data_IF_193093799517
#
_entry.id   IF_193093799517
#
_cell.length_a   1.000
_cell.length_b   1.000
_cell.length_c   1.000
_cell.angle_alpha   90.00
_cell.angle_beta   90.00
_cell.angle_gamma   90.00
#
_symmetry.space_group_name_H-M   'P 1'
#
loop_
_entity.id
_entity.type
_entity.pdbx_description
1 polymer ?
#
# COMPACT_ATOMS: atom_id res chain seq x y z
N UNK A 1 17.50 2.52 -5.89
CA UNK A 1 17.04 1.92 -4.82
C UNK A 1 17.92 2.78 -3.85
N UNK A 2 16.92 3.48 -2.74
CA UNK A 2 17.36 3.61 -1.28
C UNK A 2 17.14 2.97 -0.36
N UNK A 3 17.94 3.46 0.60
CA UNK A 3 17.60 3.09 2.29
C UNK A 3 16.99 3.88 2.99
N UNK A 4 16.73 3.17 4.63
CA UNK A 4 16.28 4.08 5.42
C UNK A 4 16.53 5.53 5.74
N UNK A 5 18.44 5.53 6.04
CA UNK A 5 18.97 6.71 6.00
C UNK A 5 18.29 7.75 5.07
N UNK A 6 18.54 7.41 3.80
CA UNK A 6 18.04 8.10 2.72
C UNK A 6 16.73 8.50 2.67
N UNK A 7 16.07 7.72 3.19
CA UNK A 7 14.45 7.80 3.06
C UNK A 7 14.63 9.07 4.02
N UNK A 8 14.36 8.87 5.66
CA UNK A 8 14.41 9.28 6.79
C UNK A 8 14.96 11.16 6.35
N UNK A 9 15.85 11.21 5.45
CA UNK A 9 16.85 12.54 5.42
C UNK A 9 15.78 13.25 4.19
N UNK A 10 15.15 12.50 3.30
CA UNK A 10 14.40 13.13 2.28
C UNK A 10 12.93 13.66 2.99
N UNK A 11 12.60 12.79 4.11
CA UNK A 11 11.25 13.20 5.05
C UNK A 11 11.52 14.53 6.07
N UNK A 12 12.42 14.37 6.11
CA UNK A 12 13.24 15.41 7.40
C UNK A 12 13.22 16.83 6.69
N UNK A 13 13.89 16.67 5.41
CA UNK A 13 13.71 18.18 4.27
C UNK A 13 12.55 18.50 3.96
N UNK A 14 11.60 17.72 3.39
CA UNK A 14 10.28 17.98 3.42
C UNK A 14 9.22 18.69 4.18
N UNK A 15 9.77 17.75 5.64
CA UNK A 15 8.29 18.29 7.03
C UNK A 15 9.31 19.54 7.35
N UNK A 16 11.01 19.64 7.20
CA UNK A 16 11.22 21.52 7.29
C UNK A 16 10.81 22.60 6.30
N UNK A 17 10.43 21.73 4.99
CA UNK A 17 9.67 22.80 4.09
C UNK A 17 8.30 23.25 4.32
N UNK A 18 7.60 22.35 4.93
CA UNK A 18 5.69 22.36 4.66
C UNK A 18 5.75 23.31 6.06
N UNK A 19 5.02 24.32 5.48
CA UNK A 19 4.44 25.78 6.09
C UNK A 19 3.76 25.18 7.85
N UNK A 20 2.97 24.16 7.62
CA UNK A 20 2.02 23.65 8.75
C UNK A 20 2.43 21.79 9.12
N UNK A 21 1.66 21.57 10.18
CA UNK A 21 1.69 19.63 10.51
C UNK A 21 0.40 19.49 8.92
N UNK A 22 1.25 18.17 8.35
CA UNK A 22 0.35 18.06 7.20
C UNK A 22 0.67 16.00 7.77
N UNK A 23 -0.39 15.62 7.84
CA UNK A 23 -0.44 13.75 7.70
C UNK A 23 -0.64 13.35 6.63
N UNK A 24 -0.20 12.32 6.51
CA UNK A 24 0.10 11.16 5.32
C UNK A 24 -0.04 10.33 5.80
N UNK A 25 -0.11 9.08 4.79
CA UNK A 25 -0.10 7.55 5.02
C UNK A 25 0.53 6.94 4.13
N UNK A 26 1.69 6.16 4.66
CA UNK A 26 2.93 5.53 4.19
C UNK A 26 2.21 4.49 4.24
N UNK A 27 2.28 3.74 2.63
CA UNK A 27 1.76 2.47 2.07
C UNK A 27 3.25 1.47 1.72
N UNK A 28 3.06 0.30 0.82
CA UNK A 28 3.94 0.12 0.04
C UNK A 28 5.54 -0.58 0.75
N UNK A 29 6.19 -0.08 -0.06
CA UNK A 29 8.15 -0.18 0.44
C UNK A 29 7.93 0.49 1.52
N UNK A 30 7.51 2.06 1.68
CA UNK A 30 7.60 3.19 2.39
C UNK A 30 7.22 2.64 3.68
N UNK A 31 6.02 1.93 4.11
CA UNK A 31 5.65 1.76 5.29
C UNK A 31 6.27 0.17 5.83
N UNK A 32 6.52 -0.84 5.17
CA UNK A 32 8.01 -1.88 5.16
C UNK A 32 9.16 -0.99 5.79
N UNK A 33 9.73 -0.48 5.30
CA UNK A 33 11.29 0.55 5.47
C UNK A 33 10.73 1.18 7.21
N UNK A 34 9.88 1.70 7.51
CA UNK A 34 9.17 2.41 8.58
C UNK A 34 9.35 1.39 9.62
N UNK A 35 8.90 0.80 9.47
CA UNK A 35 8.30 -0.96 10.17
C UNK A 35 9.44 -1.69 10.69
N UNK A 36 11.01 -1.77 9.92
CA UNK A 36 11.84 -2.29 9.95
C UNK A 36 11.64 -4.11 9.12
N UNK A 37 10.64 -4.05 8.60
CA UNK A 37 10.49 -5.25 7.84
C UNK A 37 11.14 -5.29 6.12
N UNK A 38 11.91 -4.30 5.80
CA UNK A 38 12.17 -4.35 4.63
C UNK A 38 13.51 -2.87 4.79
N UNK A 39 14.68 -3.20 4.14
CA UNK A 39 16.07 -2.49 4.21
C UNK A 39 15.83 -1.66 3.19
N UNK A 40 15.13 -1.96 1.81
CA UNK A 40 15.58 -0.66 1.07
C UNK A 40 14.12 -0.78 0.02
N UNK A 41 14.00 0.53 -0.60
CA UNK A 41 12.95 0.72 -1.93
C UNK A 41 13.33 1.24 -3.07
N UNK A 42 12.22 1.36 -3.79
CA UNK A 42 12.72 2.10 -5.21
C UNK A 42 11.91 3.42 -5.20
N UNK A 43 10.79 3.69 -4.60
CA UNK A 43 9.98 4.86 -4.13
C UNK A 43 9.48 5.03 -3.36
N UNK A 44 8.91 6.02 -2.94
CA UNK A 44 7.94 6.07 -1.32
C UNK A 44 6.96 6.42 -1.86
N UNK A 45 6.11 5.63 -1.50
CA UNK A 45 4.28 5.66 -1.54
C UNK A 45 4.10 6.19 -0.36
N UNK A 46 3.15 7.35 -0.77
CA UNK A 46 1.69 8.02 0.21
C UNK A 46 0.91 7.77 0.08
N UNK A 47 -0.76 7.92 0.07
CA UNK A 47 -1.60 8.13 0.55
C UNK A 47 -2.17 9.23 1.26
N UNK A 48 -3.17 9.89 0.61
CA UNK A 48 -3.62 11.60 0.92
C UNK A 48 -5.11 11.17 1.25
N UNK A 49 -5.55 11.89 2.68
CA UNK A 49 -6.78 12.11 2.68
C UNK A 49 -7.42 12.99 1.44
N UNK A 50 -7.47 14.39 1.56
CA UNK A 50 -7.29 15.53 0.84
C UNK A 50 -6.67 15.97 0.18
N UNK A 51 -7.48 16.21 -1.45
CA UNK A 51 -6.58 17.07 -2.42
C UNK A 51 -5.16 18.31 -2.03
N UNK A 52 -5.82 18.99 -1.18
CA UNK A 52 -4.96 20.08 -0.45
C UNK A 52 -4.31 19.62 0.05
N UNK A 53 -3.69 18.47 0.67
CA UNK A 53 -2.71 18.17 1.81
C UNK A 53 -1.72 17.51 0.64
N UNK A 54 -2.11 16.94 -0.46
CA UNK A 54 -1.04 16.69 -1.32
C UNK A 54 -0.33 17.68 -2.72
N UNK A 55 -1.27 18.33 -2.69
CA UNK A 55 -0.60 19.90 -3.47
C UNK A 55 0.21 20.53 -2.62
N UNK A 56 0.01 20.64 -1.46
CA UNK A 56 0.72 20.95 -0.09
C UNK A 56 2.14 20.61 -0.16
N UNK A 57 1.81 19.26 -0.53
CA UNK A 57 3.39 18.32 -0.07
C UNK A 57 3.90 18.07 -1.27
N UNK A 58 3.20 18.27 -2.57
CA UNK A 58 3.88 18.33 -4.06
C UNK A 58 4.56 19.59 -4.48
N UNK A 59 3.72 20.82 -3.66
CA UNK A 59 4.43 22.02 -3.94
C UNK A 59 5.95 21.85 -2.25
N UNK A 60 6.07 21.24 -1.19
CA UNK A 60 7.05 21.30 -0.65
C UNK A 60 8.36 20.33 -1.78
N UNK A 61 7.59 19.58 -2.25
CA UNK A 61 9.02 18.44 -2.99
C UNK A 61 9.26 19.58 -4.01
N UNK A 62 8.48 20.48 -4.43
CA UNK A 62 9.01 21.12 -5.67
C UNK A 62 9.87 22.33 -5.88
N UNK A 63 9.75 23.03 -4.41
CA UNK A 63 10.69 24.13 -3.25
C UNK A 63 12.07 23.30 -3.54
N UNK A 64 12.29 21.98 -3.27
CA UNK A 64 13.64 21.33 -3.14
C UNK A 64 13.72 20.58 -4.21
N UNK A 65 13.19 20.97 -5.33
CA UNK A 65 14.06 20.63 -6.52
C UNK A 65 13.62 19.67 -7.22
N UNK A 66 12.56 19.23 -6.66
CA UNK A 66 11.63 17.93 -7.34
C UNK A 66 10.96 17.91 -8.85
N UNK A 67 11.39 17.18 -9.54
CA UNK A 67 10.78 17.23 -11.09
C UNK A 67 9.34 16.24 -11.36
N UNK A 68 8.62 16.50 -12.27
CA UNK A 68 7.62 15.59 -12.58
C UNK A 68 8.10 14.71 -13.33
N UNK A 69 7.49 12.85 -12.98
CA UNK A 69 7.51 11.89 -13.63
C UNK A 69 6.65 11.76 -14.37
N UNK A 70 6.52 11.00 -15.82
CA UNK A 70 5.77 10.81 -16.70
C UNK A 70 5.23 9.19 -16.10
N UNK A 71 3.78 9.50 -15.46
CA UNK A 71 2.75 8.27 -15.17
C UNK A 71 2.83 7.30 -16.04
N UNK A 72 2.60 7.51 -16.99
CA UNK A 72 2.86 6.57 -18.36
C UNK A 72 3.50 5.44 -18.02
N UNK A 73 4.69 5.75 -18.22
CA UNK A 73 5.75 5.22 -18.49
C UNK A 73 5.98 3.84 -16.97
N UNK A 74 5.34 4.65 -16.06
CA UNK A 74 5.42 3.45 -15.41
C UNK A 74 4.32 2.49 -14.60
N UNK A 75 3.31 3.40 -15.15
CA UNK A 75 1.75 2.89 -15.01
C UNK A 75 0.99 1.72 -15.68
N UNK A 76 1.48 3.11 -17.33
CA UNK A 76 0.70 2.52 -18.65
C UNK A 76 -0.53 3.26 -18.51
N UNK A 77 -1.91 2.79 -18.92
CA UNK A 77 -3.05 3.14 -18.85
C UNK A 77 -3.69 2.99 -17.59
N UNK A 78 -3.45 2.42 -16.50
CA UNK A 78 -4.36 1.97 -15.24
C UNK A 78 -4.79 3.24 -15.13
N UNK A 79 -6.11 3.28 -14.41
CA UNK A 79 -7.10 3.83 -13.40
C UNK A 79 -6.14 4.43 -11.91
N UNK A 80 -6.63 5.19 -10.88
CA UNK A 80 -6.64 5.57 -10.25
C UNK A 80 -4.47 5.57 -9.75
N UNK A 81 -3.93 6.15 -10.70
CA UNK A 81 -2.54 6.24 -10.83
C UNK A 81 -2.03 7.48 -9.71
N UNK A 82 -0.84 7.21 -9.49
CA UNK A 82 -0.85 8.49 -8.35
C UNK A 82 -0.38 9.74 -9.25
N UNK A 83 0.13 10.41 -8.76
CA UNK A 83 0.78 12.03 -8.99
C UNK A 83 2.21 11.42 -8.62
N UNK A 84 2.87 11.63 -9.46
CA UNK A 84 4.58 11.34 -9.22
C UNK A 84 5.46 12.61 -9.73
N UNK A 85 6.05 12.39 -8.71
CA UNK A 85 7.32 13.36 -8.26
C UNK A 85 9.13 12.50 -8.51
N UNK A 86 9.89 13.13 -8.79
CA UNK A 86 11.23 12.80 -8.70
C UNK A 86 12.19 13.55 -7.81
N UNK A 87 12.75 12.95 -6.17
CA UNK A 87 13.39 14.06 -6.06
C UNK A 87 14.54 13.03 -5.49
N UNK A 88 16.49 13.78 -5.87
CA UNK A 88 17.30 12.88 -5.53
C UNK A 88 17.19 11.58 -5.84
N UNK A 89 16.82 11.23 -7.22
CA UNK A 89 16.98 9.86 -7.47
C UNK A 89 15.99 8.36 -6.88
N UNK A 90 14.97 9.52 -6.42
CA UNK A 90 13.78 8.51 -5.53
C UNK A 90 12.67 9.00 -6.22
N UNK A 91 11.50 8.37 -6.65
CA UNK A 91 10.54 8.55 -6.90
C UNK A 91 9.10 8.22 -6.06
N UNK A 92 8.62 9.66 -5.74
CA UNK A 92 7.39 10.34 -4.49
C UNK A 92 6.24 9.96 -5.38
N UNK A 93 5.39 8.40 -5.14
CA UNK A 93 4.05 8.14 -5.52
C UNK A 93 2.93 8.69 -4.68
N UNK A 94 1.94 9.59 -4.89
CA UNK A 94 1.17 10.59 -4.31
C UNK A 94 -0.25 9.63 -4.61
N UNK A 95 -0.89 8.92 -3.79
CA UNK A 95 -2.60 8.19 -4.10
C UNK A 95 -3.18 9.32 -3.27
N UNK A 96 -4.44 9.25 -4.01
CA UNK A 96 -5.59 9.54 -3.35
C UNK A 96 -6.33 8.52 -2.42
N UNK A 97 -7.51 8.36 -2.13
CA UNK A 97 -7.99 7.05 -0.98
C UNK A 97 -7.85 5.78 -2.52
N UNK A 98 -8.11 5.96 -3.68
CA UNK A 98 -7.72 5.20 -4.56
C UNK A 98 -6.14 4.57 -5.14
N UNK A 99 -5.53 3.42 -5.20
CA UNK A 99 -4.62 2.79 -5.25
C UNK A 99 -4.80 1.68 -6.24
N UNK A 100 -4.60 2.63 -7.61
CA UNK A 100 -4.99 1.38 -8.80
C UNK A 100 -5.70 0.50 -8.90
N UNK A 101 -5.30 -0.73 -7.66
CA UNK A 101 -6.55 -2.19 -7.73
C UNK A 101 -6.91 -2.28 -6.11
N UNK A 102 -6.59 -1.18 -5.42
CA UNK A 102 -7.02 -0.75 -3.79
C UNK A 102 -7.86 0.05 -3.86
N UNK A 103 -8.16 -0.17 -2.53
CA UNK A 103 -8.71 1.06 -1.67
C UNK A 103 -7.78 1.29 -0.58
N UNK A 104 -7.88 2.69 -0.36
CA UNK A 104 -6.96 2.47 1.41
C UNK A 104 -8.39 2.92 2.16
N UNK A 105 -9.08 2.07 2.86
CA UNK A 105 -10.45 1.95 3.53
C UNK A 105 -10.02 2.74 4.70
N UNK A 106 -11.66 3.26 5.26
CA UNK A 106 -11.41 3.86 6.72
C UNK A 106 -10.63 2.81 7.63
N UNK A 107 -11.15 1.28 7.35
CA UNK A 107 -10.65 0.37 7.96
C UNK A 107 -8.87 0.26 8.43
N UNK A 108 -8.69 -0.02 6.91
CA UNK A 108 -7.07 0.57 6.98
C UNK A 108 -6.53 2.10 7.33
N UNK A 109 -7.36 3.38 7.29
CA UNK A 109 -6.89 4.05 7.89
C UNK A 109 -6.68 3.75 9.56
N UNK A 110 -7.84 3.62 10.35
CA UNK A 110 -7.76 3.06 11.67
C UNK A 110 -6.66 2.58 12.32
N UNK A 111 -6.47 1.01 11.37
CA UNK A 111 -5.23 0.33 11.63
C UNK A 111 -3.96 1.10 12.05
N UNK A 112 -3.69 2.67 10.79
CA UNK A 112 -2.50 2.90 11.06
C UNK A 112 -2.10 3.38 12.21
N UNK A 113 -1.63 2.84 13.49
CA UNK A 113 -1.48 3.33 14.74
C UNK A 113 -0.03 3.29 14.84
N UNK A 114 1.16 3.39 14.11
CA UNK A 114 2.31 3.42 14.41
C UNK A 114 2.51 4.91 13.48
N UNK A 115 3.14 5.73 14.14
CA UNK A 115 3.18 7.12 13.72
C UNK A 115 5.08 7.93 13.98
N UNK A 116 4.96 8.13 12.87
CA UNK A 116 6.68 9.06 12.30
C UNK A 116 6.76 10.39 12.32
N UNK A 117 7.38 11.09 13.12
CA UNK A 117 6.87 12.71 12.66
C UNK A 117 8.31 13.17 12.21
N UNK A 118 8.35 13.75 11.36
CA UNK A 118 9.42 14.57 10.44
C UNK A 118 9.53 16.26 10.65
N UNK A 119 9.04 16.55 11.59
CA UNK A 119 9.01 18.43 11.26
C UNK A 119 7.44 18.37 11.41
N UNK A 120 6.98 19.01 9.92
CA UNK A 120 5.81 19.20 10.13
C UNK A 120 5.03 17.93 8.96
N UNK A 121 6.00 16.89 9.11
CA UNK A 121 5.40 15.67 8.66
C UNK A 121 5.18 14.70 9.29
N UNK A 122 3.67 14.28 9.33
CA UNK A 122 3.54 13.41 10.17
C UNK A 122 3.03 12.40 9.41
N UNK A 123 3.35 11.11 9.75
CA UNK A 123 3.41 9.70 8.71
C UNK A 123 3.06 8.63 9.74
N UNK A 124 1.59 8.23 9.44
CA UNK A 124 1.02 7.23 9.89
C UNK A 124 1.34 6.01 8.73
N UNK A 125 1.77 5.17 9.42
CA UNK A 125 2.60 4.02 8.80
C UNK A 125 1.43 2.55 8.52
N UNK A 126 0.94 2.28 7.22
CA UNK A 126 0.00 1.31 6.95
C UNK A 126 0.36 0.21 7.85
N UNK A 127 -0.39 -0.65 8.53
CA UNK A 127 -0.77 -2.25 8.83
C UNK A 127 -0.15 -2.70 8.22
N UNK A 128 0.91 -4.30 8.82
CA UNK A 128 1.43 -5.24 8.44
C UNK A 128 0.17 -5.93 7.35
N UNK A 129 -1.22 -6.31 8.16
CA UNK A 129 -2.01 -6.56 7.45
C UNK A 129 -2.91 -6.20 6.20
N UNK A 130 -2.91 -4.75 6.18
CA UNK A 130 -3.11 -4.34 5.46
C UNK A 130 -2.35 -4.05 3.89
N UNK A 131 -0.95 -4.01 4.23
CA UNK A 131 0.33 -3.60 3.26
C UNK A 131 0.45 -5.64 2.60
N UNK A 132 0.00 -6.22 3.43
CA UNK A 132 0.17 -7.45 2.99
C UNK A 132 -1.34 -7.98 1.40
N UNK A 133 -2.64 -7.20 2.04
CA UNK A 133 -3.44 -7.64 0.83
C UNK A 133 -3.07 -6.28 -0.15
N UNK A 134 -2.16 -5.20 -0.33
CA UNK A 134 -1.84 -4.78 -1.25
C UNK A 134 -1.19 -5.45 -2.23
N UNK A 135 -0.37 -5.70 -1.29
CA UNK A 135 0.83 -6.44 -2.17
C UNK A 135 0.45 -7.83 -2.80
N UNK A 136 -0.72 -8.38 -1.69
CA UNK A 136 -1.38 -9.68 -3.09
C UNK A 136 -2.13 -9.36 -4.27
N UNK A 137 -2.71 -7.89 -4.37
CA UNK A 137 -3.04 -7.89 -5.72
C UNK A 137 -2.27 -7.44 -6.75
N UNK A 138 -1.51 -7.40 -6.49
CA UNK A 138 -0.06 -7.06 -7.78
C UNK A 138 -0.10 -8.23 -8.36
N UNK A 139 0.85 -8.22 -9.82
CA UNK A 139 1.12 -9.44 -10.52
C UNK A 139 2.80 -9.40 -10.39
N UNK A 140 3.47 -8.53 -9.83
CA UNK A 140 5.48 -8.49 -9.33
C UNK A 140 6.01 -9.23 -8.77
N UNK A 141 6.63 -10.38 -9.16
CA UNK A 141 7.02 -10.95 -8.59
C UNK A 141 7.91 -10.78 -7.17
N UNK A 142 8.78 -9.38 -7.11
CA UNK A 142 9.08 -8.87 -5.71
C UNK A 142 7.74 -8.61 -4.75
N UNK A 143 6.48 -8.59 -5.26
CA UNK A 143 5.66 -8.26 -4.19
C UNK A 143 5.58 -9.62 -3.69
N UNK A 144 5.47 -11.29 -4.06
CA UNK A 144 5.61 -12.27 -3.53
C UNK A 144 7.14 -12.27 -1.92
N UNK A 145 7.82 -11.19 -2.53
CA UNK A 145 9.21 -11.47 -1.66
C UNK A 145 8.88 -10.84 -0.16
N UNK A 146 7.96 -9.13 -0.67
CA UNK A 146 7.82 -8.89 0.14
C UNK A 146 6.35 -9.41 1.16
N UNK A 147 6.02 -9.62 0.57
CA UNK A 147 4.64 -11.06 1.58
C UNK A 147 5.04 -12.24 2.61
N UNK A 148 6.42 -12.71 1.62
CA UNK A 148 7.35 -13.76 3.06
C UNK A 148 7.49 -12.49 3.77
N UNK A 149 8.30 -11.86 4.06
CA UNK A 149 9.17 -10.68 4.36
C UNK A 149 8.18 -9.93 5.81
N UNK A 150 6.77 -10.01 5.06
CA UNK A 150 5.81 -9.63 6.28
C UNK A 150 5.36 -10.43 6.73
N UNK A 151 4.85 -11.80 6.04
CA UNK A 151 4.14 -13.06 7.22
C UNK A 151 5.42 -13.22 8.11
N UNK A 152 6.82 -13.82 7.98
CA UNK A 152 7.62 -13.74 9.00
C UNK A 152 8.30 -12.83 9.79
N UNK A 153 8.30 -11.54 9.52
CA UNK A 153 8.70 -10.48 10.61
C UNK A 153 7.08 -9.90 11.54
N UNK A 154 6.05 -10.44 10.91
CA UNK A 154 5.56 -9.16 11.12
C UNK A 154 4.11 -10.31 12.12
N UNK A 155 3.48 -9.98 13.08
CA UNK A 155 2.17 -10.92 13.53
C UNK A 155 0.92 -10.43 13.22
N UNK A 156 0.50 -11.70 12.02
CA UNK A 156 -0.33 -11.37 10.99
C UNK A 156 -1.92 -11.56 11.64
N UNK A 157 -2.68 -11.05 11.78
CA UNK A 157 -4.23 -11.36 12.55
C UNK A 157 -5.16 -11.51 11.02
N UNK A 158 -4.98 -13.19 10.66
CA UNK A 158 -5.56 -13.74 9.37
C UNK A 158 -7.16 -13.34 9.72
N UNK A 159 -7.94 -12.87 10.73
CA UNK A 159 -9.18 -12.18 10.50
C UNK A 159 -9.63 -11.13 10.23
N UNK A 160 -8.64 -10.46 10.20
CA UNK A 160 -8.24 -8.49 9.74
C UNK A 160 -8.12 -8.91 8.39
N UNK A 161 -7.10 -9.72 7.68
CA UNK A 161 -7.08 -10.28 6.03
C UNK A 161 -8.48 -10.99 5.79
N UNK A 162 -9.22 -11.27 6.00
CA UNK A 162 -10.66 -11.99 5.70
C UNK A 162 -11.24 -10.47 5.83
N UNK A 163 -11.62 -9.96 6.51
CA UNK A 163 -12.67 -8.92 6.95
C UNK A 163 -12.23 -7.70 6.19
N UNK A 164 -10.76 -7.33 6.17
CA UNK A 164 -10.31 -6.20 4.52
C UNK A 164 -10.38 -6.38 3.14
N UNK A 165 -10.19 -7.92 3.08
CA UNK A 165 -10.60 -8.67 1.59
C UNK A 165 -11.76 -8.61 1.54
N UNK A 166 -12.82 -8.81 2.22
CA UNK A 166 -14.60 -8.52 2.23
C UNK A 166 -14.76 -6.43 1.48
N UNK A 167 -14.30 -6.22 2.41
CA UNK A 167 -14.34 -4.70 2.25
C UNK A 167 -13.92 -4.00 1.02
N UNK A 168 -12.84 -4.10 0.84
CA UNK A 168 -11.94 -4.21 -0.66
C UNK A 168 -13.08 -5.10 -1.91
N UNK A 169 -13.88 -5.56 -1.70
CA UNK A 169 -15.08 -6.28 -3.00
C UNK A 169 -15.98 -5.21 -2.83
N UNK A 170 -16.51 -4.74 -1.24
CA UNK A 170 -17.31 -3.88 -1.30
C UNK A 170 -17.45 -2.61 -1.70
N UNK A 171 -15.94 -2.20 -1.70
CA UNK A 171 -15.43 -0.83 -2.48
C UNK A 171 -15.05 -0.80 -4.05
N UNK A 172 -15.78 -2.18 -5.40
CA UNK A 172 -15.56 -2.78 -6.39
C UNK A 172 -13.86 -2.92 -6.59
N UNK A 173 -13.12 -3.79 -5.42
CA UNK A 173 -11.71 -4.00 -5.87
C UNK A 173 -11.50 -5.63 -5.50
N UNK A 174 -12.94 -6.01 -6.66
CA UNK A 174 -13.07 -7.73 -6.33
C UNK A 174 -11.55 -8.57 -6.46
N UNK A 175 -10.63 -7.88 -7.10
CA UNK A 175 -9.08 -8.65 -7.40
C UNK A 175 -8.39 -8.78 -6.24
N UNK A 176 -8.81 -8.14 -4.97
CA UNK A 176 -8.15 -8.38 -3.96
C UNK A 176 -8.72 -10.25 -3.39
N UNK A 177 -9.62 -9.97 -3.67
CA UNK A 177 -9.86 -11.69 -2.70
C UNK A 177 -8.87 -12.90 -3.75
N UNK A 178 -9.35 -12.81 -4.91
CA UNK A 178 -8.64 -13.42 -6.05
C UNK A 178 -6.90 -13.71 -5.54
N UNK A 179 -6.43 -12.59 -5.92
CA UNK A 179 -5.06 -11.95 -5.84
C UNK A 179 -4.29 -12.72 -3.93
N UNK A 180 -5.17 -12.34 -3.38
CA UNK A 180 -4.63 -12.49 -1.93
C UNK A 180 -4.68 -14.36 -1.88
N UNK A 181 -5.90 -15.00 -2.14
CA UNK A 181 -6.21 -16.44 -1.88
C UNK A 181 -5.08 -17.23 -2.73
N UNK A 182 -4.80 -16.53 -4.10
CA UNK A 182 -3.68 -17.40 -5.01
C UNK A 182 -2.05 -17.59 -4.96
N UNK A 183 -2.35 -15.88 -4.05
CA UNK A 183 -0.60 -16.13 -3.54
C UNK A 183 -0.77 -16.91 -2.23
N UNK A 184 -1.45 -16.39 -1.31
CA UNK A 184 -1.17 -17.22 -0.14
C UNK A 184 -0.89 -18.86 0.03
N UNK A 185 -1.87 -19.34 -1.11
CA UNK A 185 -2.07 -20.97 -1.57
C UNK A 185 -0.88 -21.03 -1.94
N UNK A 186 -0.30 -20.92 -2.99
CA UNK A 186 0.70 -20.79 -3.55
C UNK A 186 2.14 -20.62 -2.67
N UNK A 187 2.16 -20.13 -1.66
CA UNK A 187 3.43 -19.48 -0.83
C UNK A 187 3.36 -20.61 0.47
N UNK A 188 1.79 -21.32 0.20
CA UNK A 188 1.88 -22.11 1.73
C UNK A 188 2.20 -23.21 1.06
N UNK A 189 1.97 -23.74 -0.10
CA UNK A 189 2.10 -24.77 -0.61
C UNK A 189 3.69 -25.29 -1.46
N UNK A 190 3.91 -24.36 -0.98
CA UNK A 190 5.91 -24.13 -0.95
C UNK A 190 6.67 -23.51 0.09
N UNK A 191 5.63 -23.85 1.51
CA UNK A 191 6.21 -24.14 2.20
C UNK A 191 7.14 -22.62 3.20
N UNK A 192 6.56 -21.53 1.85
CA UNK A 192 7.46 -20.28 2.62
C UNK A 192 7.23 -19.78 3.77
N UNK A 193 5.53 -19.93 3.41
CA UNK A 193 5.14 -19.30 4.45
C UNK A 193 4.00 -20.25 5.24
N UNK A 194 3.41 -19.55 6.53
CA UNK A 194 2.59 -20.15 7.15
C UNK A 194 1.18 -19.51 7.54
N UNK A 195 0.15 -20.13 6.65
CA UNK A 195 -1.09 -19.42 6.92
C UNK A 195 -2.06 -20.34 6.81
N UNK A 196 -3.17 -20.18 8.06
CA UNK A 196 -4.24 -21.52 7.98
C UNK A 196 -4.97 -21.58 7.00
N UNK A 197 -5.21 -22.46 6.85
CA UNK A 197 -6.19 -23.37 5.78
C UNK A 197 -7.56 -22.93 5.44
N UNK A 198 -7.86 -22.46 6.70
CA UNK A 198 -8.96 -22.14 6.86
C UNK A 198 -9.42 -20.59 6.09
N UNK A 199 -8.38 -19.77 6.23
CA UNK A 199 -8.73 -18.42 5.83
C UNK A 199 -8.75 -18.69 4.11
N UNK A 200 -7.65 -19.73 3.43
CA UNK A 200 -7.84 -19.87 2.32
C UNK A 200 -8.90 -20.30 1.75
N UNK A 201 -9.88 -21.11 2.42
CA UNK A 201 -10.89 -21.72 2.54
C UNK A 201 -12.48 -20.79 2.34
N UNK A 202 -12.24 -19.61 2.78
CA UNK A 202 -13.13 -17.91 3.39
C UNK A 202 -12.75 -17.49 2.20
N UNK A 203 -11.79 -17.06 1.72
CA UNK A 203 -11.32 -16.52 0.70
C UNK A 203 -11.84 -16.72 -0.58
N UNK A 204 -11.72 -18.44 -0.55
CA UNK A 204 -12.48 -18.85 -1.60
C UNK A 204 -13.97 -19.17 -1.97
N UNK A 205 -14.73 -19.27 -0.53
CA UNK A 205 -16.07 -18.82 -0.35
C UNK A 205 -16.84 -17.48 -0.55
N UNK A 206 -16.01 -16.66 -0.09
CA UNK A 206 -16.59 -15.24 -0.78
C UNK A 206 -16.41 -14.91 -2.17
N UNK A 207 -15.36 -15.32 -3.07
CA UNK A 207 -15.17 -15.11 -4.28
C UNK A 207 -16.23 -16.17 -5.03
N UNK A 208 -16.27 -17.51 -4.72
CA UNK A 208 -17.60 -18.16 -5.46
C UNK A 208 -19.16 -17.66 -5.25
N UNK A 209 -19.09 -16.95 -3.57
CA UNK A 209 -20.33 -16.26 -3.54
C UNK A 209 -20.43 -14.93 -4.54
N UNK A 210 -19.67 -14.09 -4.90
CA UNK A 210 -19.27 -13.18 -5.78
C UNK A 210 -19.74 -13.23 -7.08
N UNK A 211 -19.08 -14.31 -7.73
CA UNK A 211 -19.36 -14.73 -9.18
C UNK A 211 -21.10 -15.12 -8.97
N UNK A 212 -21.52 -15.84 -8.13
CA UNK A 212 -22.83 -16.11 -7.81
C UNK A 212 -23.58 -15.06 -8.01
N UNK A 213 -23.47 -14.40 -7.25
CA UNK A 213 -24.55 -12.67 -7.32
C UNK A 213 -24.38 -12.24 -8.43
N UNK A 214 -23.27 -11.75 -9.29
CA UNK A 214 -22.97 -11.22 -10.35
C UNK A 214 -23.71 -11.98 -11.84
N UNK A 215 -24.05 -13.57 -11.99
CA UNK A 215 -24.69 -14.27 -12.89
C UNK A 215 -25.94 -13.89 -12.71
N UNK A 216 -26.44 -13.74 -10.93
CA UNK A 216 -27.99 -13.63 -10.70
C UNK A 216 -28.43 -12.07 -11.41
N UNK A 217 -27.44 -11.13 -10.93
CA UNK A 217 -27.88 -10.39 -11.75
C UNK A 217 -27.96 -9.47 -13.13
N UNK A 218 -27.59 -10.76 -13.99
CA UNK A 218 -27.65 -10.73 -16.07
C UNK A 218 -28.72 -11.01 -15.91
N UNK A 219 -29.59 -11.75 -15.49
CA UNK A 219 -30.94 -11.91 -15.39
C UNK A 219 -32.08 -11.38 -15.11
#
# INVERSE_FOLDING_TARGET
>A
MIDIIQQEAMLIAIGKILPKKLQVYAIGGTAMMLRGIKNSTLDIDFVFDKKRDREEFMNALRKLGAKESDVTLIYGLKSDTPFMLEFNNCRFDMFMKKIITSTFSDAMKGRAKEIHEFGNLIIRVADPNDILIMKSVTSRDKDLDDIIAIVNKSRINWKVIVEEAREQVHLGNETAIIGLGEKLEKLTNQKVIIAPKEISNELWKLFTKQVKDKAGKKR
#
